data_IF_949585339043
#
_entry.id   IF_949585339043
#
_cell.length_a   1.000
_cell.length_b   1.000
_cell.length_c   1.000
_cell.angle_alpha   90.00
_cell.angle_beta   90.00
_cell.angle_gamma   90.00
#
_symmetry.space_group_name_H-M   'P 1'
#
loop_
_entity.id
_entity.type
_entity.pdbx_description
1 polymer ?
#
# COMPACT_ATOMS: atom_id res chain seq x y z
N UNK A 1 -21.85 14.36 16.08
CA UNK A 1 -21.44 13.29 15.06
C UNK A 1 -21.84 13.79 13.98
N UNK A 2 -22.68 13.98 13.25
CA UNK A 2 -23.65 14.35 11.92
C UNK A 2 -22.81 15.20 11.40
N UNK A 3 -22.40 16.56 12.51
CA UNK A 3 -21.70 17.99 11.48
C UNK A 3 -20.14 17.54 11.28
N UNK A 4 -19.60 16.61 12.10
CA UNK A 4 -18.40 15.78 11.94
C UNK A 4 -18.31 14.87 10.55
N UNK A 5 -19.43 14.22 10.33
CA UNK A 5 -19.58 13.14 9.11
C UNK A 5 -19.87 14.61 7.75
N UNK A 6 -20.74 15.29 8.04
CA UNK A 6 -20.74 16.25 7.10
C UNK A 6 -19.18 17.27 6.97
N UNK A 7 -18.64 17.72 7.41
CA UNK A 7 -17.59 18.34 7.56
C UNK A 7 -16.27 17.79 6.59
N UNK A 8 -16.31 16.06 7.00
CA UNK A 8 -15.47 15.26 5.91
C UNK A 8 -16.00 15.21 4.64
N UNK A 9 -17.18 14.67 4.46
CA UNK A 9 -17.86 14.70 3.56
C UNK A 9 -17.59 15.99 2.41
N UNK A 10 -17.92 16.92 2.93
CA UNK A 10 -17.51 18.39 2.54
C UNK A 10 -16.27 18.91 2.13
N UNK A 11 -15.24 18.42 3.39
CA UNK A 11 -13.99 18.54 2.44
C UNK A 11 -13.58 17.42 1.54
N UNK A 12 -13.57 16.51 1.63
CA UNK A 12 -13.25 15.16 0.64
C UNK A 12 -13.55 15.73 -0.85
N UNK A 13 -14.86 16.27 -1.12
CA UNK A 13 -15.00 16.75 -2.12
C UNK A 13 -14.23 17.90 -2.83
N UNK A 14 -13.48 18.81 -1.97
CA UNK A 14 -12.68 19.24 -2.49
C UNK A 14 -11.22 19.16 -3.46
N UNK A 15 -10.81 20.00 -4.71
CA UNK A 15 -9.63 19.68 -5.51
C UNK A 15 -8.44 19.17 -4.33
N UNK A 16 -8.37 20.19 -2.72
CA UNK A 16 -7.41 19.76 -2.05
C UNK A 16 -7.38 18.15 -1.64
N UNK A 17 -8.34 17.59 -1.62
CA UNK A 17 -8.68 16.04 -1.27
C UNK A 17 -8.03 14.91 -1.99
N UNK A 18 -7.67 15.38 -3.42
CA UNK A 18 -6.54 14.32 -4.34
C UNK A 18 -5.28 14.73 -3.93
N UNK A 19 -5.00 16.28 -3.65
CA UNK A 19 -3.49 16.06 -2.85
C UNK A 19 -3.23 15.02 -1.99
N UNK A 20 -4.40 15.23 -0.80
CA UNK A 20 -4.44 14.31 0.06
C UNK A 20 -4.16 13.00 0.16
N UNK A 21 -5.15 12.75 -0.92
CA UNK A 21 -5.12 11.11 -1.04
C UNK A 21 -4.12 10.85 -1.86
N UNK A 22 -3.26 11.61 -2.48
CA UNK A 22 -1.95 11.04 -3.21
C UNK A 22 -0.93 10.88 -2.12
N UNK A 23 -0.84 12.32 -1.18
CA UNK A 23 0.28 11.84 -0.31
C UNK A 23 -0.30 10.98 0.92
N UNK A 24 -1.46 10.45 1.24
CA UNK A 24 -1.27 9.60 1.89
C UNK A 24 -1.36 8.12 1.72
N UNK A 25 -1.68 7.91 -0.05
CA UNK A 25 -1.61 6.60 -0.60
C UNK A 25 -0.03 6.36 -0.55
N UNK A 26 0.60 7.10 -0.97
CA UNK A 26 2.23 7.07 -0.94
C UNK A 26 3.04 6.80 0.10
N UNK A 27 2.35 7.91 1.35
CA UNK A 27 3.09 7.41 2.65
C UNK A 27 2.61 6.37 3.27
N UNK A 28 1.19 5.93 3.05
CA UNK A 28 0.99 4.60 3.76
C UNK A 28 1.67 3.77 3.32
N UNK A 29 2.15 3.63 1.74
CA UNK A 29 3.09 1.72 1.12
C UNK A 29 4.48 2.23 1.95
N UNK A 30 4.54 3.20 2.29
CA UNK A 30 6.12 3.23 3.48
C UNK A 30 6.87 3.30 4.59
N UNK A 31 5.97 4.13 5.55
CA UNK A 31 5.71 4.05 6.80
C UNK A 31 4.10 4.47 7.61
N UNK A 32 3.63 5.18 6.39
CA UNK A 32 2.44 6.01 7.74
C UNK A 32 1.25 5.02 8.39
N UNK A 33 0.65 5.06 9.54
CA UNK A 33 -0.32 3.94 10.09
C UNK A 33 -1.30 4.01 9.63
N UNK A 34 -1.90 5.01 8.79
CA UNK A 34 -3.30 5.69 8.41
C UNK A 34 -3.63 4.63 7.03
N UNK A 35 -4.24 3.91 7.16
CA UNK A 35 -4.72 3.06 5.97
C UNK A 35 -5.80 4.53 4.80
N UNK A 36 -5.16 4.27 3.75
CA UNK A 36 -5.34 5.44 2.52
C UNK A 36 -7.54 4.89 2.42
N UNK A 37 -7.53 3.52 2.72
CA UNK A 37 -9.15 3.40 2.61
C UNK A 37 -9.58 4.51 3.57
N UNK A 38 -9.45 5.01 4.89
CA UNK A 38 -10.00 6.31 5.56
C UNK A 38 -10.60 7.35 4.81
N UNK A 39 -9.46 7.54 3.74
CA UNK A 39 -9.53 8.95 3.19
C UNK A 39 -10.40 8.48 1.85
N UNK A 40 -10.45 7.66 1.12
CA UNK A 40 -10.42 7.04 -0.11
C UNK A 40 -12.24 6.36 -0.04
N UNK A 41 -12.85 5.83 0.91
CA UNK A 41 -13.86 5.69 1.35
C UNK A 41 -14.98 7.30 1.34
N UNK A 42 -14.76 8.13 2.24
CA UNK A 42 -15.73 9.46 2.33
C UNK A 42 -15.31 9.99 0.92
N UNK A 43 -14.41 9.96 0.15
CA UNK A 43 -14.02 10.86 -1.37
C UNK A 43 -15.14 9.96 -2.36
N UNK A 44 -15.24 8.52 -2.24
CA UNK A 44 -16.06 7.67 -3.27
C UNK A 44 -17.87 7.95 -2.38
N UNK A 45 -18.48 8.29 -1.78
CA UNK A 45 -19.32 8.37 -0.65
C UNK A 45 -19.69 9.55 -1.19
N UNK A 46 -18.65 10.29 -1.21
CA UNK A 46 -19.24 11.93 -1.67
C UNK A 46 -19.96 12.79 -2.66
N UNK A 47 -19.49 11.59 -3.61
CA UNK A 47 -19.89 11.73 -5.37
C UNK A 47 -19.71 12.96 -6.19
N UNK A 48 -18.60 13.83 -5.24
CA UNK A 48 -18.30 14.85 -6.17
C UNK A 48 -16.59 14.58 -6.76
N UNK A 49 -16.91 13.57 -7.09
CA UNK A 49 -15.42 13.00 -8.09
C UNK A 49 -15.64 11.34 -8.89
N UNK A 50 -15.62 11.55 -9.43
CA UNK A 50 -15.18 10.01 -10.18
C UNK A 50 -14.96 8.79 -9.30
N UNK A 51 -15.56 7.83 -8.83
CA UNK A 51 -14.75 7.15 -8.64
C UNK A 51 -13.26 6.17 -8.40
N UNK A 52 -14.15 6.18 -10.03
CA UNK A 52 -12.57 5.25 -10.73
C UNK A 52 -11.48 6.07 -10.96
N UNK A 53 -11.65 7.42 -10.82
CA UNK A 53 -10.41 8.37 -11.03
C UNK A 53 -10.14 8.19 -9.68
N UNK A 54 -10.46 8.69 -8.59
CA UNK A 54 -10.15 9.05 -6.96
C UNK A 54 -9.20 7.58 -6.68
N UNK A 55 -10.11 6.23 -7.21
CA UNK A 55 -9.43 5.05 -7.04
C UNK A 55 -7.95 4.61 -7.70
N UNK A 56 -7.93 5.00 -9.32
CA UNK A 56 -6.99 5.05 -10.16
C UNK A 56 -5.41 5.86 -9.35
N UNK A 57 -5.76 6.67 -9.11
CA UNK A 57 -5.14 7.64 -8.17
C UNK A 57 -4.52 7.20 -6.99
N UNK A 58 -5.15 6.84 -6.28
CA UNK A 58 -5.28 5.78 -4.72
C UNK A 58 -3.40 4.74 -5.12
N UNK A 59 -4.68 3.54 -6.37
CA UNK A 59 -3.34 2.78 -6.69
C UNK A 59 -1.99 2.82 -6.78
N UNK A 60 -1.86 4.25 -8.20
CA UNK A 60 -0.67 4.30 -8.25
C UNK A 60 0.39 5.38 -7.75
N UNK A 61 -0.54 5.88 -7.16
CA UNK A 61 0.54 6.58 -5.48
C UNK A 61 0.76 5.39 -4.43
N UNK A 62 0.22 4.51 -3.96
CA UNK A 62 0.54 3.50 -3.43
C UNK A 62 1.50 2.53 -4.05
N UNK A 63 1.37 2.12 -5.00
CA UNK A 63 2.46 1.17 -6.13
C UNK A 63 3.56 2.16 -6.16
N UNK A 64 3.78 3.51 -6.30
CA UNK A 64 4.68 4.27 -6.19
C UNK A 64 5.26 4.38 -4.90
N UNK A 65 4.65 4.49 -3.69
CA UNK A 65 5.17 4.28 -2.52
C UNK A 65 5.51 2.81 -2.51
N UNK A 66 5.14 1.95 -2.62
CA UNK A 66 5.29 -0.06 -2.17
C UNK A 66 6.72 0.05 -2.96
N UNK A 67 7.17 0.91 -4.22
CA UNK A 67 8.65 1.29 -5.09
C UNK A 67 9.46 1.63 -4.03
N UNK A 68 9.24 2.95 -3.59
CA UNK A 68 9.91 3.68 -2.87
C UNK A 68 10.43 2.54 -1.19
N UNK A 69 9.20 1.94 -0.86
CA UNK A 69 9.57 1.25 0.67
C UNK A 69 10.71 -0.15 0.08
N UNK A 70 10.55 -1.05 -0.82
CA UNK A 70 11.41 -1.71 -1.76
C UNK A 70 12.87 -1.22 -1.86
N UNK A 71 12.78 -0.07 -2.14
CA UNK A 71 14.20 0.37 -2.38
C UNK A 71 14.84 1.04 -0.94
N UNK A 72 14.06 1.39 -0.17
CA UNK A 72 14.66 1.15 1.45
C UNK A 72 14.89 0.39 1.98
N UNK A 73 14.13 -1.15 1.69
CA UNK A 73 14.64 -2.39 2.22
C UNK A 73 15.80 -2.83 1.50
N UNK A 74 16.39 -2.29 0.27
CA UNK A 74 17.26 -3.13 -0.68
C UNK A 74 18.06 -2.40 -0.08
N UNK A 75 18.21 -1.10 0.23
CA UNK A 75 19.41 -0.02 0.75
C UNK A 75 19.82 -0.81 2.37
N UNK A 76 18.82 -0.65 3.03
CA UNK A 76 18.65 -1.26 4.62
C UNK A 76 19.45 -2.43 4.57
N UNK A 77 19.77 -3.25 3.81
CA UNK A 77 20.40 -4.49 3.52
C UNK A 77 22.02 -4.23 4.13
N UNK A 78 22.64 -3.47 3.44
CA UNK A 78 23.68 -3.43 3.57
C UNK A 78 24.30 -2.84 4.47
N UNK A 79 23.51 -2.23 5.87
CA UNK A 79 23.35 -1.85 6.91
C UNK A 79 23.16 -2.87 7.98
N UNK A 80 22.03 -3.71 7.70
CA UNK A 80 22.21 -4.86 8.61
C UNK A 80 22.98 -6.37 8.67
N UNK A 81 23.80 -5.86 6.98
CA UNK A 81 24.46 -7.31 6.46
C UNK A 81 25.74 -7.90 7.72
N UNK A 82 26.50 -6.45 8.19
CA UNK A 82 27.34 -6.91 9.16
C UNK A 82 27.01 -7.71 10.19
N UNK A 83 25.56 -6.96 10.80
CA UNK A 83 24.69 -7.99 12.18
C UNK A 83 24.84 -8.95 11.82
N UNK A 84 23.58 -9.45 10.52
CA UNK A 84 23.32 -10.41 10.26
C UNK A 84 24.43 -11.85 10.48
N UNK A 85 26.40 -11.27 10.37
CA UNK A 85 27.06 -11.99 10.55
C UNK A 85 27.52 -12.40 12.10
N UNK A 86 27.51 -11.09 12.68
CA UNK A 86 28.01 -10.91 13.85
C UNK A 86 27.34 -12.12 15.16
N UNK A 87 25.88 -12.10 14.38
CA UNK A 87 25.01 -12.80 15.29
C UNK A 87 24.86 -14.40 14.79
N UNK A 88 25.35 -14.49 13.74
CA UNK A 88 25.56 -16.04 13.04
C UNK A 88 24.07 -16.18 12.87
N UNK A 89 23.21 -14.74 12.10
CA UNK A 89 21.97 -14.81 11.59
C UNK A 89 21.89 -15.12 10.16
N UNK A 90 23.02 -15.30 9.24
CA UNK A 90 23.17 -14.82 7.84
C UNK A 90 22.31 -16.19 7.36
N UNK A 91 22.36 -17.39 7.90
CA UNK A 91 21.82 -18.41 7.41
C UNK A 91 20.75 -18.29 7.42
N UNK A 92 19.54 -17.96 8.55
CA UNK A 92 18.37 -17.55 8.39
C UNK A 92 17.95 -16.10 7.65
N UNK A 93 19.23 -15.74 7.48
CA UNK A 93 18.67 -14.39 5.92
C UNK A 93 18.79 -15.77 4.15
N UNK A 94 19.30 -16.60 4.53
CA UNK A 94 19.30 -17.47 3.44
C UNK A 94 17.96 -18.19 3.25
N UNK A 95 17.79 -18.90 4.79
CA UNK A 95 16.34 -19.67 4.61
C UNK A 95 14.82 -18.60 4.09
N UNK A 96 15.06 -17.40 5.24
CA UNK A 96 14.03 -16.49 4.38
C UNK A 96 13.95 -15.69 3.12
N UNK A 97 14.86 -15.88 2.30
CA UNK A 97 15.76 -15.06 0.96
C UNK A 97 14.62 -16.49 0.30
N UNK A 98 14.83 -17.79 0.64
CA UNK A 98 14.58 -18.89 -0.24
C UNK A 98 13.01 -19.08 -0.30
N UNK A 99 12.15 -18.75 0.78
CA UNK A 99 11.13 -19.19 1.23
C UNK A 99 10.15 -17.96 0.58
N UNK A 100 10.75 -16.57 0.37
CA UNK A 100 9.93 -15.55 0.10
C UNK A 100 10.42 -15.76 -1.61
N UNK A 101 11.64 -16.12 -2.32
CA UNK A 101 11.75 -16.38 -3.73
C UNK A 101 10.55 -17.41 -4.25
N UNK A 102 10.37 -18.43 -3.57
CA UNK A 102 8.88 -19.50 -3.61
C UNK A 102 7.86 -18.91 -3.35
N UNK A 103 7.60 -18.35 -2.46
CA UNK A 103 6.53 -17.74 -2.14
C UNK A 103 5.89 -16.20 -1.86
N UNK A 104 6.60 -15.71 -2.54
CA UNK A 104 6.63 -14.37 -2.74
C UNK A 104 5.33 -13.41 -3.40
N UNK A 105 5.30 -14.22 -4.43
CA UNK A 105 4.05 -13.85 -5.28
C UNK A 105 2.98 -13.75 -4.08
N UNK A 106 2.58 -14.71 -3.31
CA UNK A 106 1.40 -15.14 -2.70
C UNK A 106 1.82 -14.33 -1.48
N UNK A 107 2.68 -14.21 -0.55
CA UNK A 107 2.84 -13.14 0.31
C UNK A 107 2.74 -11.63 -0.25
N UNK A 108 2.82 -11.27 -0.91
CA UNK A 108 2.95 -9.88 -1.68
C UNK A 108 1.37 -9.50 -2.23
N UNK A 109 0.47 -10.83 -2.88
CA UNK A 109 -0.58 -10.40 -3.06
C UNK A 109 -1.32 -10.59 -2.08
N UNK A 110 -1.60 -10.99 -0.88
CA UNK A 110 -2.33 -11.06 0.01
C UNK A 110 -2.43 -9.98 0.87
N UNK A 111 -0.83 -9.43 0.99
CA UNK A 111 -0.23 -8.03 1.43
C UNK A 111 -1.22 -7.23 0.85
N UNK A 112 -0.66 -7.00 -0.39
CA UNK A 112 -1.65 -5.93 -1.18
C UNK A 112 -2.81 -5.72 -1.16
N UNK A 113 -3.61 -6.75 -1.48
CA UNK A 113 -5.10 -7.32 -1.69
C UNK A 113 -6.05 -6.90 0.50
N UNK A 114 -4.98 -7.65 1.02
CA UNK A 114 -6.10 -7.46 2.57
C UNK A 114 -5.62 -6.20 3.04
N UNK A 115 -6.03 -6.28 4.92
CA UNK A 115 -5.56 -4.74 5.83
C UNK A 115 -4.52 -5.06 6.39
N UNK A 116 -3.49 -6.28 5.83
CA UNK A 116 -2.32 -6.37 6.27
C UNK A 116 -1.12 -5.48 6.16
N UNK A 117 -0.23 -5.20 6.84
CA UNK A 117 0.78 -3.90 6.73
C UNK A 117 1.51 -3.93 5.49
N UNK A 118 0.84 -3.48 4.13
CA UNK A 118 1.73 -3.92 3.25
C UNK A 118 3.28 -3.58 3.47
N UNK A 119 3.52 -1.89 3.76
CA UNK A 119 4.68 -1.58 4.17
C UNK A 119 5.73 -2.51 4.76
N UNK A 120 5.50 -3.49 5.56
CA UNK A 120 6.49 -4.78 6.26
C UNK A 120 6.73 -5.53 5.04
N UNK A 121 5.80 -6.22 3.97
CA UNK A 121 6.28 -7.04 3.14
C UNK A 121 7.23 -5.74 1.54
N UNK A 122 6.65 -4.63 1.19
CA UNK A 122 7.76 -4.07 0.57
C UNK A 122 8.83 -4.21 1.02
N UNK A 123 9.15 -3.46 2.72
CA UNK A 123 10.74 -4.06 2.46
C UNK A 123 11.19 -5.12 2.74
N UNK A 124 10.64 -5.91 3.29
CA UNK A 124 10.87 -7.54 3.54
C UNK A 124 11.09 -7.88 1.83
N UNK A 125 10.02 -7.77 0.94
CA UNK A 125 11.02 -7.86 -0.64
C UNK A 125 12.09 -7.05 -0.84
N UNK A 126 12.25 -6.38 -0.52
CA UNK A 126 13.73 -5.22 -0.61
C UNK A 126 14.90 -5.66 0.05
N UNK A 127 15.18 -5.56 1.06
CA UNK A 127 15.91 -6.52 2.02
C UNK A 127 16.67 -7.87 1.39
N UNK A 128 15.93 -8.75 1.03
CA UNK A 128 15.28 -10.15 0.56
C UNK A 128 15.48 -9.84 -1.27
N UNK A 129 16.33 -8.66 -1.91
CA UNK A 129 16.35 -8.23 -3.29
C UNK A 129 15.41 -9.73 -4.11
N UNK A 130 14.21 -9.15 -3.58
CA UNK A 130 13.12 -9.70 -4.36
C UNK A 130 12.92 -9.28 -5.97
N UNK A 131 13.02 -10.00 -6.92
CA UNK A 131 12.62 -9.61 -8.11
C UNK A 131 11.80 -8.32 -8.33
N UNK A 132 12.11 -7.10 -8.58
CA UNK A 132 11.57 -5.81 -8.74
C UNK A 132 10.24 -5.89 -9.04
N UNK A 133 10.15 -6.45 -11.15
CA UNK A 133 9.09 -6.45 -11.56
C UNK A 133 8.51 -7.52 -11.52
N UNK A 134 8.17 -8.64 -10.75
CA UNK A 134 7.27 -9.38 -10.09
C UNK A 134 6.57 -8.39 -9.08
N UNK A 135 7.81 -8.03 -8.36
CA UNK A 135 7.02 -7.46 -7.44
C UNK A 135 6.22 -6.18 -7.81
N UNK A 136 6.47 -5.47 -8.79
CA UNK A 136 5.66 -4.31 -8.89
C UNK A 136 4.88 -4.89 -9.78
N UNK A 137 4.75 -5.51 -10.79
CA UNK A 137 3.40 -6.38 -10.81
C UNK A 137 2.21 -6.81 -10.40
N UNK A 138 2.68 -7.78 -9.30
CA UNK A 138 1.87 -8.15 -8.58
C UNK A 138 1.17 -6.62 -7.47
N UNK A 139 2.30 -5.69 -6.92
CA UNK A 139 1.44 -4.67 -5.99
C UNK A 139 0.64 -4.00 -6.76
N UNK A 140 0.78 -3.88 -7.87
CA UNK A 140 -0.73 -3.27 -9.50
C UNK A 140 -1.61 -3.94 -9.25
N UNK A 141 -1.65 -4.93 -9.30
CA UNK A 141 -3.44 -5.88 -9.06
C UNK A 141 -3.12 -6.23 -7.61
N UNK A 142 -2.68 -6.81 -6.82
CA UNK A 142 -3.25 -6.57 -5.44
C UNK A 142 -3.71 -4.98 -5.10
N UNK A 143 -3.17 -3.87 -5.10
CA UNK A 143 -3.72 -2.61 -4.52
C UNK A 143 -4.63 -2.39 -5.43
N UNK A 144 -4.58 -2.51 -6.93
CA UNK A 144 -5.99 -2.18 -7.38
C UNK A 144 -6.92 -2.69 -7.85
N UNK A 145 -6.57 -3.85 -7.42
CA UNK A 145 -7.68 -5.00 -6.81
C UNK A 145 -8.52 -4.71 -5.22
N UNK A 146 -7.67 -4.14 -4.64
CA UNK A 146 -8.35 -3.92 -3.30
C UNK A 146 -9.39 -2.57 -3.30
N UNK A 147 -8.38 -1.39 -3.61
CA UNK A 147 -8.82 -0.26 -3.91
C UNK A 147 -10.41 0.08 -4.51
N UNK A 148 -10.33 -0.59 -5.82
CA UNK A 148 -11.35 -1.10 -7.05
C UNK A 148 -12.47 -1.80 -5.90
N UNK A 149 -12.44 -2.95 -4.96
CA UNK A 149 -13.24 -3.54 -4.25
C UNK A 149 -13.84 -2.11 -3.35
N UNK A 150 -12.77 -1.88 -2.80
CA UNK A 150 -13.43 -1.32 -1.53
C UNK A 150 -14.53 0.41 -2.21
N UNK A 151 -13.86 0.62 -3.44
CA UNK A 151 -14.63 1.79 -3.67
C UNK A 151 -16.00 1.49 -4.72
N UNK A 152 -16.16 0.25 -4.63
CA UNK A 152 -17.12 0.08 -5.97
C UNK A 152 -18.25 -0.49 -4.41
N UNK A 153 -17.82 -1.25 -3.36
CA UNK A 153 -19.06 -1.41 -2.14
C UNK A 153 -19.17 -0.13 -1.43
N UNK A 154 -18.78 1.04 -1.66
CA UNK A 154 -18.87 2.49 -1.06
C UNK A 154 -19.72 2.91 -2.13
N UNK A 155 -19.34 2.63 -3.35
CA UNK A 155 -20.47 3.25 -4.60
C UNK A 155 -21.78 2.52 -4.52
N UNK A 156 -21.73 1.40 -4.14
CA UNK A 156 -23.03 0.41 -4.19
C UNK A 156 -24.28 0.64 -3.08
N UNK A 157 -23.06 0.85 -1.97
CA UNK A 157 -24.09 1.17 -0.57
C UNK A 157 -24.37 2.39 -0.10
N UNK A 158 -23.36 3.59 -0.44
CA UNK A 158 -23.70 5.05 -0.48
C UNK A 158 -24.92 5.62 -1.04
N UNK A 159 -25.41 5.28 -2.33
CA UNK A 159 -26.77 5.38 -3.21
C UNK A 159 -27.99 5.70 -2.19
N UNK A 160 -28.18 5.07 -1.04
CA UNK A 160 -28.79 5.40 -0.40
C UNK A 160 -29.43 6.01 0.94
#
# INVERSE_FOLDING_TARGET
MKNFILNIITTCGSAKSLIYLRILSFTESIFFPIPTDALLAPMVLSGKHNWIRITTIASFWSVLGGIVGYYLGYYLFDLIKPYLYQFNKYDQYILAKSMFETYGIIFLFISAFTPIPYKVFTISAGVLSYNIFLFILISIIGRSARFFLVSFICKKYGEH
#
